data_IF_358093143333
#
_entry.id   IF_358093143333
#
_cell.length_a   1.000
_cell.length_b   1.000
_cell.length_c   1.000
_cell.angle_alpha   90.00
_cell.angle_beta   90.00
_cell.angle_gamma   90.00
#
_symmetry.space_group_name_H-M   'P 1'
#
loop_
_entity.id
_entity.type
_entity.pdbx_description
1 polymer ?
#
# COMPACT_ATOMS: atom_id res chain seq x y z
N UNK A 1 -35.09 1.66 -5.97
CA UNK A 1 -34.09 2.49 -6.94
C UNK A 1 -32.67 2.57 -5.73
N UNK A 2 -32.86 2.77 -4.80
CA UNK A 2 -32.00 2.65 -3.82
C UNK A 2 -31.45 1.61 -3.43
N UNK A 3 -32.45 0.72 -3.05
CA UNK A 3 -31.92 -0.75 -2.61
C UNK A 3 -31.34 -1.53 -3.56
N UNK A 4 -31.52 -2.04 -5.07
CA UNK A 4 -30.69 -2.08 -6.05
C UNK A 4 -29.63 -1.74 -6.25
N UNK A 5 -29.31 -0.20 -6.25
CA UNK A 5 -28.05 0.39 -6.42
C UNK A 5 -27.26 0.22 -5.35
N UNK A 6 -27.63 0.00 -4.13
CA UNK A 6 -26.70 -0.52 -2.95
C UNK A 6 -26.26 -2.24 -2.85
N UNK A 7 -27.20 -2.91 -3.78
CA UNK A 7 -27.25 -4.41 -3.84
C UNK A 7 -25.97 -4.44 -5.07
N UNK A 8 -26.05 -3.74 -6.22
CA UNK A 8 -25.12 -4.35 -7.37
C UNK A 8 -23.95 -3.53 -6.98
N UNK A 9 -23.64 -2.10 -6.00
CA UNK A 9 -22.72 -1.97 -5.58
C UNK A 9 -21.75 -2.64 -4.46
N UNK A 10 -22.68 -3.27 -3.61
CA UNK A 10 -22.06 -4.29 -2.59
C UNK A 10 -21.64 -5.52 -3.33
N UNK A 11 -21.89 -6.27 -4.46
CA UNK A 11 -21.98 -6.87 -5.55
C UNK A 11 -20.01 -6.23 -6.14
N UNK A 12 -20.52 -5.54 -6.25
CA UNK A 12 -19.52 -4.76 -7.17
C UNK A 12 -18.12 -4.63 -6.22
N UNK A 13 -18.17 -4.15 -5.46
CA UNK A 13 -17.03 -3.69 -4.26
C UNK A 13 -16.66 -4.88 -3.53
N UNK A 14 -17.42 -6.27 -3.14
CA UNK A 14 -16.83 -7.51 -2.99
C UNK A 14 -16.10 -8.04 -4.20
N UNK A 15 -16.26 -7.51 -5.07
CA UNK A 15 -15.30 -8.28 -6.23
C UNK A 15 -14.29 -7.56 -6.49
N UNK A 16 -14.45 -6.09 -6.77
CA UNK A 16 -13.26 -5.18 -6.63
C UNK A 16 -12.09 -5.43 -5.68
N UNK A 17 -12.86 -5.06 -4.17
CA UNK A 17 -11.73 -5.57 -2.92
C UNK A 17 -11.21 -6.88 -2.92
N UNK A 18 -11.63 -7.98 -3.46
CA UNK A 18 -11.61 -9.39 -2.71
C UNK A 18 -10.59 -9.92 -3.94
N UNK A 19 -10.95 -9.60 -5.45
CA UNK A 19 -10.66 -10.33 -6.44
C UNK A 19 -9.75 -9.68 -7.44
N UNK A 20 -10.76 -8.68 -8.09
CA UNK A 20 -9.65 -7.55 -9.17
C UNK A 20 -8.60 -7.39 -8.06
N UNK A 21 -8.79 -6.03 -7.17
CA UNK A 21 -7.83 -5.71 -6.47
C UNK A 21 -6.35 -6.80 -6.03
N UNK A 22 -6.73 -8.07 -5.60
CA UNK A 22 -5.50 -8.53 -5.23
C UNK A 22 -5.05 -8.96 -6.52
N UNK A 23 -5.57 -9.32 -7.82
CA UNK A 23 -5.23 -9.82 -9.09
C UNK A 23 -4.18 -8.49 -9.89
N UNK A 24 -4.71 -7.63 -10.03
CA UNK A 24 -4.30 -6.55 -10.38
C UNK A 24 -3.17 -5.50 -9.89
N UNK A 25 -3.41 -5.37 -8.48
CA UNK A 25 -2.18 -4.84 -7.65
C UNK A 25 -1.08 -5.40 -7.43
N UNK A 26 -1.17 -6.60 -7.69
CA UNK A 26 0.18 -7.71 -7.65
C UNK A 26 0.52 -7.99 -6.32
N UNK A 27 0.14 -8.63 -5.68
CA UNK A 27 0.64 -9.36 -4.77
C UNK A 27 1.60 -8.35 -3.90
N UNK A 28 0.92 -7.83 -2.95
CA UNK A 28 1.61 -6.64 -1.49
C UNK A 28 2.73 -7.16 -1.16
N UNK A 29 2.71 -5.61 -1.09
CA UNK A 29 4.61 -5.15 -0.51
C UNK A 29 4.71 -5.90 0.71
N UNK A 30 5.51 -7.00 0.78
CA UNK A 30 5.88 -7.87 1.70
C UNK A 30 6.55 -7.09 2.93
N UNK A 31 5.99 -5.93 3.37
CA UNK A 31 6.19 -5.19 4.56
C UNK A 31 6.69 -5.70 5.94
N UNK A 32 8.13 -5.72 6.32
CA UNK A 32 7.77 -6.48 7.51
C UNK A 32 6.85 -5.73 8.82
N UNK A 33 5.86 -6.17 9.52
CA UNK A 33 5.32 -5.34 10.51
C UNK A 33 5.79 -4.40 11.33
N UNK A 34 7.01 -4.81 11.74
CA UNK A 34 7.74 -3.79 12.66
C UNK A 34 8.51 -2.74 12.09
N UNK A 35 7.92 -2.56 10.26
CA UNK A 35 8.98 -1.34 9.26
C UNK A 35 7.37 -0.32 9.87
N UNK A 36 6.37 -0.98 9.86
CA UNK A 36 5.20 0.06 9.76
C UNK A 36 5.29 0.80 11.31
N UNK A 37 5.37 -0.04 12.21
CA UNK A 37 5.68 0.51 13.38
C UNK A 37 6.30 1.59 13.99
N UNK A 38 7.93 1.35 13.22
CA UNK A 38 8.99 1.96 12.84
C UNK A 38 8.57 3.22 12.14
N UNK A 39 8.01 3.67 10.99
CA UNK A 39 7.40 4.17 10.31
C UNK A 39 6.29 5.27 10.70
N UNK A 40 5.60 4.50 11.72
CA UNK A 40 4.37 5.53 12.71
C UNK A 40 4.99 6.22 13.87
N UNK A 41 5.51 5.31 14.35
CA UNK A 41 6.77 6.48 15.50
C UNK A 41 7.00 7.60 14.89
N UNK A 42 8.51 7.72 13.76
CA UNK A 42 8.91 8.45 13.21
C UNK A 42 7.98 9.61 12.88
N UNK A 43 7.05 8.96 11.87
CA UNK A 43 6.10 9.64 11.10
C UNK A 43 5.33 10.54 12.71
N UNK A 44 4.76 10.14 13.71
CA UNK A 44 3.80 10.43 14.50
C UNK A 44 4.81 11.45 15.59
N UNK A 45 6.23 11.40 15.78
CA UNK A 45 7.12 12.34 16.20
C UNK A 45 7.09 13.77 15.53
N UNK A 46 7.50 13.57 14.12
CA UNK A 46 7.64 15.19 13.29
C UNK A 46 6.47 15.45 13.40
N UNK A 47 5.14 15.05 12.75
CA UNK A 47 4.43 15.37 12.28
C UNK A 47 2.61 14.96 13.37
N UNK A 48 3.08 14.21 13.93
CA UNK A 48 1.92 14.40 15.14
C UNK A 48 0.56 13.51 14.07
N UNK A 49 -0.46 13.57 14.35
CA UNK A 49 -1.60 12.75 13.48
C UNK A 49 -1.26 12.41 12.39
N UNK A 50 -0.55 14.46 11.63
CA UNK A 50 -1.25 13.85 9.94
C UNK A 50 0.34 13.57 9.38
N UNK A 51 1.38 12.79 10.59
CA UNK A 51 2.11 12.15 10.34
C UNK A 51 1.96 10.91 10.77
N UNK A 52 1.29 10.10 11.40
CA UNK A 52 0.88 8.72 11.77
C UNK A 52 -0.24 8.43 10.11
N UNK A 53 -1.00 9.19 9.94
CA UNK A 53 -1.78 9.14 8.38
C UNK A 53 -0.59 9.13 7.26
N UNK A 54 0.47 10.23 7.13
CA UNK A 54 1.21 9.40 5.69
C UNK A 54 2.86 8.72 6.06
N UNK A 55 2.72 8.11 7.18
CA UNK A 55 3.42 7.48 7.89
C UNK A 55 3.93 5.85 6.95
N UNK A 56 2.66 5.49 7.00
CA UNK A 56 2.65 4.31 6.05
C UNK A 56 2.93 4.01 4.14
N UNK A 57 1.99 4.90 3.43
CA UNK A 57 1.86 5.61 2.34
C UNK A 57 3.61 5.95 1.67
N UNK A 58 4.41 7.04 2.49
CA UNK A 58 5.18 7.59 2.47
C UNK A 58 6.66 6.75 2.23
N UNK A 59 6.49 5.50 3.32
CA UNK A 59 6.92 4.11 3.60
C UNK A 59 7.11 3.33 2.34
N UNK A 60 5.95 3.22 1.83
CA UNK A 60 5.42 2.23 1.02
C UNK A 60 6.01 2.33 -0.49
N UNK A 61 6.25 4.10 -0.62
CA UNK A 61 6.53 4.74 -2.18
C UNK A 61 8.10 3.91 -1.72
N UNK A 62 8.52 4.53 -0.39
CA UNK A 62 10.38 4.56 -0.45
C UNK A 62 10.74 3.30 -0.82
N UNK A 63 10.19 2.29 -0.04
CA UNK A 63 9.70 0.84 -0.71
C UNK A 63 10.34 0.60 -2.37
N UNK A 64 8.98 0.87 -2.51
CA UNK A 64 8.73 0.65 -4.29
C UNK A 64 10.16 1.18 -5.11
N UNK A 65 10.05 2.66 -4.27
CA UNK A 65 11.54 2.97 -5.12
C UNK A 65 12.72 2.37 -4.79
N UNK A 66 13.38 2.37 -3.50
CA UNK A 66 14.56 1.09 -3.08
C UNK A 66 14.59 0.20 -4.08
N UNK A 67 13.80 -0.96 -4.32
CA UNK A 67 13.54 -1.65 -4.74
C UNK A 67 13.67 -1.80 -6.47
N UNK A 68 13.03 -0.73 -6.87
CA UNK A 68 12.91 -0.57 -8.50
C UNK A 68 14.54 -0.34 -8.89
N UNK A 69 15.36 0.89 -7.59
CA UNK A 69 16.42 1.10 -8.26
C UNK A 69 17.67 -0.13 -7.99
N UNK A 70 17.52 -0.73 -6.71
CA UNK A 70 18.32 -2.22 -6.96
C UNK A 70 18.09 -3.06 -8.17
N UNK A 71 17.09 -3.23 -8.69
CA UNK A 71 16.92 -3.94 -9.36
C UNK A 71 17.78 -3.74 -10.77
N UNK A 72 17.52 -2.39 -11.25
CA UNK A 72 18.04 -1.82 -11.88
C UNK A 72 19.80 -1.48 -11.87
N UNK A 73 19.93 -1.20 -10.23
CA UNK A 73 21.76 -1.71 -10.61
C UNK A 73 22.17 -3.05 -10.34
N UNK A 74 21.64 -4.05 -9.96
CA UNK A 74 21.63 -5.26 -10.73
C UNK A 74 22.12 -6.46 -11.88
N UNK A 75 20.91 -5.47 -12.78
CA UNK A 75 21.03 -5.64 -13.96
C UNK A 75 22.16 -5.20 -14.96
N UNK A 76 23.31 -3.82 -14.24
CA UNK A 76 24.18 -3.68 -15.23
C UNK A 76 25.77 -3.95 -14.56
N UNK A 77 25.48 -5.35 -13.59
CA UNK A 77 26.40 -5.86 -13.36
C UNK A 77 26.69 -7.25 -13.71
N UNK A 78 26.06 -7.91 -15.00
CA UNK A 78 26.29 -8.77 -15.84
C UNK A 78 26.49 -8.65 -17.07
#
# INVERSE_FOLDING_TARGET
>A
MVLLVALVNFIVQTLEGNVISPQVVGRTLHMHPMLIIFALLVGGEIYGVVGLILAVPVFAVLKVVVHHVSVFYRERKT
#
